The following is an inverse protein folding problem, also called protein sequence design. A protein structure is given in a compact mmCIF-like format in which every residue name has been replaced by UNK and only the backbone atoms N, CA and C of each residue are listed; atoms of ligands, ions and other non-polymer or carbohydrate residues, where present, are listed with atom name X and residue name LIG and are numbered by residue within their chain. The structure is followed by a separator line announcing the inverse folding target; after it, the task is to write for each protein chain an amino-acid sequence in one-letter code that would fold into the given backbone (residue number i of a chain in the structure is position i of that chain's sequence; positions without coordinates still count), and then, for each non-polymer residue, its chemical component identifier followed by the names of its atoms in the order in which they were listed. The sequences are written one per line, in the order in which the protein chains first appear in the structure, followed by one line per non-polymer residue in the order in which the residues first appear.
data_IF_043196243084
#
_entry.id   IF_043196243084
#
_cell.length_a   1.000
_cell.length_b   1.000
_cell.length_c   1.000
_cell.angle_alpha   90.00
_cell.angle_beta   90.00
_cell.angle_gamma   90.00
#
_symmetry.space_group_name_H-M   'P 1'
#
loop_
_entity.id
_entity.type
_entity.pdbx_description
1 polymer ?
#
# COMPACT_ATOMS: atom_id res chain seq x y z
N UNK A 1 -2.42 -15.59 -27.30
CA UNK A 1 -2.63 -14.15 -25.83
C UNK A 1 -1.37 -12.94 -26.28
N UNK A 2 -2.31 -12.14 -26.69
CA UNK A 2 -1.24 -10.40 -26.68
C UNK A 2 -0.98 -10.50 -25.01
N UNK A 3 0.15 -10.26 -25.02
CA UNK A 3 0.77 -9.57 -23.27
C UNK A 3 0.59 -8.23 -23.36
N UNK A 4 -0.64 -8.65 -22.45
CA UNK A 4 -0.98 -7.51 -21.70
C UNK A 4 -0.11 -6.88 -20.36
N UNK A 5 0.62 -5.89 -20.76
CA UNK A 5 1.56 -5.58 -19.54
C UNK A 5 0.44 -4.93 -18.34
N UNK A 6 0.78 -5.73 -17.08
CA UNK A 6 0.10 -5.60 -15.71
C UNK A 6 -0.16 -3.98 -16.13
N UNK A 7 -1.12 -3.19 -15.67
CA UNK A 7 -1.73 -1.87 -16.18
C UNK A 7 -0.83 -0.84 -14.30
N UNK A 8 -0.04 -1.37 -13.99
CA UNK A 8 0.91 -1.27 -12.62
C UNK A 8 0.39 0.25 -13.17
N UNK A 9 1.56 0.83 -14.08
CA UNK A 9 1.83 2.41 -13.87
C UNK A 9 0.50 3.05 -13.48
N UNK A 10 -0.43 2.30 -14.28
CA UNK A 10 -1.91 3.20 -14.36
C UNK A 10 -3.07 2.84 -13.25
N UNK A 11 -2.69 2.24 -12.73
CA UNK A 11 -3.07 2.02 -11.66
C UNK A 11 -2.35 2.91 -10.30
N UNK A 12 -1.33 2.74 -10.22
CA UNK A 12 -0.44 3.65 -8.99
C UNK A 12 -0.79 4.88 -9.33
N UNK A 13 -0.66 5.43 -10.37
CA UNK A 13 -1.78 6.66 -10.65
C UNK A 13 -2.62 7.54 -10.13
N UNK A 14 -3.47 6.66 -10.58
CA UNK A 14 -4.88 6.48 -10.10
C UNK A 14 -4.98 6.10 -8.34
N UNK A 15 -4.37 5.24 -7.54
CA UNK A 15 -3.92 5.38 -6.25
C UNK A 15 -3.51 6.36 -5.83
N UNK A 16 -2.65 7.06 -6.00
CA UNK A 16 -1.55 8.37 -5.55
C UNK A 16 -2.74 9.33 -5.72
N UNK A 17 -3.43 9.63 -7.24
CA UNK A 17 -3.92 11.03 -7.74
C UNK A 17 -5.85 11.00 -6.52
N UNK A 18 -5.78 9.92 -6.20
CA UNK A 18 -7.18 9.54 -5.10
C UNK A 18 -6.43 9.85 -3.66
N UNK A 19 -5.26 9.77 -3.42
CA UNK A 19 -4.76 9.91 -1.74
C UNK A 19 -3.61 11.12 -1.76
N UNK A 20 -3.21 11.41 -2.74
CA UNK A 20 -2.33 12.63 -2.61
C UNK A 20 -3.12 13.94 -1.50
N UNK A 21 -4.57 14.47 -2.26
CA UNK A 21 -5.10 15.64 -1.90
C UNK A 21 -5.04 15.20 -0.02
N UNK A 22 -5.59 14.13 0.34
CA UNK A 22 -5.61 13.96 1.82
C UNK A 22 -4.86 13.25 2.49
N UNK A 23 -4.02 14.24 2.39
CA UNK A 23 -2.61 13.91 3.42
C UNK A 23 -1.78 12.54 3.48
N UNK A 24 -1.78 12.44 2.35
CA UNK A 24 -1.10 10.57 2.34
C UNK A 24 -0.12 10.66 1.65
N UNK A 25 0.49 11.52 1.01
CA UNK A 25 1.23 11.62 -0.26
C UNK A 25 2.60 11.51 0.35
N UNK A 26 3.06 11.28 1.50
CA UNK A 26 4.26 10.15 1.75
C UNK A 26 3.89 8.27 2.09
N UNK A 27 3.51 8.25 1.85
CA UNK A 27 2.61 7.01 2.52
C UNK A 27 3.08 6.41 0.82
N UNK A 28 3.08 6.55 -0.19
CA UNK A 28 4.03 5.74 -1.15
C UNK A 28 4.99 5.15 -1.16
N UNK A 29 5.79 6.29 -0.38
CA UNK A 29 7.91 5.93 0.03
C UNK A 29 7.86 4.53 1.20
N UNK A 30 6.92 4.91 2.27
CA UNK A 30 6.45 3.43 3.14
C UNK A 30 5.88 2.47 2.73
N UNK A 31 5.23 2.46 1.74
CA UNK A 31 4.31 1.56 1.38
C UNK A 31 5.65 0.70 0.53
N UNK A 32 6.68 1.06 -0.22
CA UNK A 32 8.02 1.03 -0.70
C UNK A 32 8.97 -0.19 0.48
N UNK A 33 9.09 0.62 1.29
CA UNK A 33 9.78 0.21 2.35
C UNK A 33 8.91 -0.45 3.30
N UNK A 34 8.44 -1.20 3.41
CA UNK A 34 6.92 -1.86 3.62
C UNK A 34 7.09 -3.24 3.00
N UNK A 35 6.93 -2.97 1.65
CA UNK A 35 6.72 -4.60 0.69
C UNK A 35 8.52 -5.02 0.90
N UNK A 36 9.50 -5.27 1.00
CA UNK A 36 10.43 -5.39 1.33
C UNK A 36 10.57 -6.23 2.93
N UNK A 37 9.46 -6.02 3.89
CA UNK A 37 9.62 -6.99 5.17
C UNK A 37 8.37 -8.08 4.70
N UNK A 38 7.45 -8.34 3.42
CA UNK A 38 6.54 -9.39 3.97
C UNK A 38 5.34 -8.42 3.27
N UNK A 39 4.93 -10.09 2.65
CA UNK A 39 3.19 -9.35 1.90
C UNK A 39 2.47 -9.14 3.47
N UNK A 40 2.70 -9.83 4.79
CA UNK A 40 2.05 -9.72 5.92
C UNK A 40 2.17 -8.34 6.74
N UNK A 41 3.24 -8.18 6.45
CA UNK A 41 3.42 -6.36 7.28
C UNK A 41 3.25 -5.30 6.66
N UNK A 42 3.33 -5.66 4.83
CA UNK A 42 2.32 -4.39 4.62
C UNK A 42 1.17 -4.24 4.41
N UNK A 43 0.34 -5.27 4.09
CA UNK A 43 -0.71 -6.15 4.74
C UNK A 43 -1.51 -5.19 6.06
N UNK A 44 -0.70 -5.64 6.92
CA UNK A 44 -1.14 -4.75 8.28
C UNK A 44 -0.61 -3.52 8.63
N UNK A 45 -0.14 -2.71 7.93
CA UNK A 45 0.16 -1.38 8.19
C UNK A 45 -1.02 -0.29 8.06
N UNK A 46 -2.06 -1.05 7.14
CA UNK A 46 -3.43 -0.64 7.50
C UNK A 46 -3.90 -0.48 8.46
N UNK A 47 -3.98 -1.39 9.63
CA UNK A 47 -4.29 -1.51 10.56
C UNK A 47 -4.01 -0.64 11.44
N UNK A 48 -2.65 -0.45 11.60
CA UNK A 48 -1.79 0.38 12.09
C UNK A 48 -1.67 1.58 12.38
N UNK A 49 -2.66 2.13 11.04
CA UNK A 49 -2.41 3.42 11.07
C UNK A 49 -4.00 3.88 11.30
N UNK A 50 -5.11 3.29 11.68
CA UNK A 50 -6.12 3.52 12.11
C UNK A 50 -5.53 4.88 13.11
N UNK A 51 -6.88 5.92 13.53
CA UNK A 51 -6.86 6.71 14.61
C UNK A 51 -7.53 6.25 15.86
N UNK A 52 -7.10 6.13 17.04
CA UNK A 52 -7.54 5.55 17.84
C UNK A 52 -7.98 6.78 18.61
N UNK A 53 -9.40 7.23 18.68
CA UNK A 53 -10.00 8.14 19.51
C UNK A 53 -11.15 7.65 20.51
N UNK A 54 -11.01 8.03 21.78
CA UNK A 54 -11.98 7.52 22.81
C UNK A 54 -12.06 5.93 22.69
N UNK A 55 -11.17 4.62 22.47
CA UNK A 55 -11.33 3.92 22.39
C UNK A 55 -12.34 3.58 20.67
N UNK A 56 -12.25 4.27 19.68
CA UNK A 56 -13.10 3.81 18.79
C UNK A 56 -12.23 3.84 17.70
N UNK A 57 -11.95 3.12 17.14
CA UNK A 57 -10.86 3.04 16.06
C UNK A 57 -11.39 3.72 14.47
N UNK A 58 -11.12 4.66 14.11
CA UNK A 58 -11.25 5.05 12.70
C UNK A 58 -10.01 5.02 11.90
N UNK A 59 -10.53 5.09 10.19
CA UNK A 59 -9.55 4.57 9.51
C UNK A 59 -9.50 6.35 8.71
N UNK A 60 -7.70 6.33 8.64
CA UNK A 60 -7.47 7.61 8.20
C UNK A 60 -6.76 7.76 6.76
N UNK A 61 -6.51 8.51 6.23
CA UNK A 61 -6.67 8.97 4.91
C UNK A 61 -5.37 7.92 4.70
N UNK A 62 -4.15 7.76 5.12
CA UNK A 62 -3.29 6.83 5.23
C UNK A 62 -3.53 5.48 5.32
N UNK A 63 -4.64 5.23 6.13
CA UNK A 63 -4.96 3.60 6.58
C UNK A 63 -5.78 3.22 5.18
N UNK A 64 -6.90 3.90 4.41
CA UNK A 64 -7.40 3.69 3.45
C UNK A 64 -6.97 3.67 2.26
N UNK A 65 -5.39 4.38 2.09
CA UNK A 65 -4.60 4.43 0.57
C UNK A 65 -3.94 2.81 0.77
N UNK A 66 -3.31 2.59 1.74
CA UNK A 66 -2.93 1.44 2.45
C UNK A 66 -4.16 0.21 2.29
N UNK A 67 -4.88 -0.05 3.03
CA UNK A 67 -6.38 -0.56 2.30
C UNK A 67 -6.47 -0.57 0.67
N UNK A 68 -7.10 0.12 0.25
CA UNK A 68 -6.98 0.54 -1.06
C UNK A 68 -6.35 -0.28 -1.95
N UNK A 69 -4.80 0.12 -1.82
CA UNK A 69 -3.14 -0.73 -2.65
C UNK A 69 -3.65 -1.98 -2.09
N UNK A 70 -3.74 -2.75 -1.39
CA UNK A 70 -3.59 -3.88 -0.79
C UNK A 70 -4.91 -4.70 -1.84
N UNK A 71 -6.16 -3.84 -1.83
CA UNK A 71 -7.66 -4.40 -2.59
C UNK A 71 -7.15 -4.61 -3.69
N UNK A 72 -6.24 -3.30 -4.40
CA UNK A 72 -6.09 -3.04 -6.15
C UNK A 72 -5.18 -3.91 -6.28
N UNK A 73 -3.93 -4.58 -5.69
CA UNK A 73 -3.27 -5.46 -5.91
C UNK A 73 -3.67 -6.92 -5.78
N UNK A 74 -4.56 -7.39 -4.75
CA UNK A 74 -5.39 -8.53 -5.07
C UNK A 74 -6.09 -8.47 -6.00
N UNK A 75 -6.61 -7.61 -6.49
CA UNK A 75 -7.12 -7.95 -7.81
C UNK A 75 -6.75 -7.94 -9.40
N UNK A 76 -5.83 -7.52 -9.01
CA UNK A 76 -4.16 -7.13 -10.09
C UNK A 76 -3.56 -8.87 -10.55
N UNK A 77 -3.65 -9.68 -9.46
CA UNK A 77 -3.14 -10.64 -8.82
C UNK A 77 -4.10 -12.12 -9.69
N UNK A 78 -5.05 -11.89 -9.16
CA UNK A 78 -6.45 -13.03 -9.36
C UNK A 78 -6.71 -13.07 -10.72
N UNK A 79 -6.08 -12.71 -12.02
CA UNK A 79 -6.59 -13.48 -13.05
C UNK A 79 -4.90 -14.04 -13.62
N UNK A 80 -4.07 -14.25 -12.90
CA UNK A 80 -3.40 -14.81 -12.59
C UNK A 80 -2.82 -16.34 -11.83
N UNK A 81 -3.97 -16.08 -11.16
CA UNK A 81 -4.23 -17.44 -10.42
C UNK A 81 -3.97 -17.01 -8.58
N UNK A 82 -3.41 -16.11 -8.31
CA UNK A 82 -2.50 -15.34 -7.27
C UNK A 82 -3.83 -14.88 -6.53
N UNK A 83 -4.52 -15.80 -5.49
CA UNK A 83 -5.57 -14.95 -4.96
C UNK A 83 -4.52 -15.03 -3.16
N UNK A 84 -4.65 -13.57 -3.16
CA UNK A 84 -4.44 -13.47 -1.51
C UNK A 84 -5.97 -12.96 -1.16
N UNK A 85 -5.86 -12.96 0.27
CA UNK A 85 -6.91 -12.29 1.13
C UNK A 85 -7.09 -11.32 1.10
N UNK A 86 -8.13 -10.43 1.00
CA UNK A 86 -8.99 -9.37 0.86
C UNK A 86 -9.89 -9.41 1.46
N UNK A 87 -10.24 -9.93 2.57
CA UNK A 87 -11.03 -9.60 4.23
C UNK A 87 -10.66 -7.74 4.64
N UNK A 88 -12.09 -7.67 4.78
CA UNK A 88 -11.76 -6.20 5.86
C UNK A 88 -12.03 -6.77 6.87
N UNK A 89 -10.79 -6.61 7.86
CA UNK A 89 -10.51 -6.85 9.21
C UNK A 89 -10.49 -5.18 10.20
N UNK A 90 -11.44 -5.69 11.30
CA UNK A 90 -10.61 -4.03 11.82
C UNK A 90 -9.52 -4.48 12.89
N UNK A 91 -9.23 -3.07 13.17
CA UNK A 91 -7.48 -3.19 14.18
C UNK A 91 -8.24 -4.25 15.80
N UNK A 92 -9.50 -4.25 16.11
CA UNK A 92 -9.58 -4.99 17.35
C UNK A 92 -9.84 -6.52 17.39
N UNK A 93 -10.09 -6.74 16.18
CA UNK A 93 -10.25 -8.14 15.79
C UNK A 93 -9.11 -9.25 15.79
N UNK A 94 -8.39 -9.25 16.74
CA UNK A 94 -6.79 -9.99 17.00
C UNK A 94 -7.24 -11.22 16.09
N UNK A 95 -8.73 -12.16 16.15
CA UNK A 95 -8.60 -13.60 15.53
C UNK A 95 -8.40 -13.20 14.00
N UNK A 96 -9.62 -12.43 14.03
CA UNK A 96 -9.34 -12.02 12.25
C UNK A 96 -8.04 -11.72 11.55
N UNK A 97 -7.00 -10.61 12.27
CA UNK A 97 -5.69 -10.38 11.96
C UNK A 97 -4.97 -11.98 12.10
N UNK A 98 -4.90 -12.56 13.15
CA UNK A 98 -4.31 -14.14 13.09
C UNK A 98 -4.28 -14.97 12.16
N UNK A 99 -5.50 -14.74 11.71
CA UNK A 99 -6.08 -15.57 10.42
C UNK A 99 -5.33 -15.16 9.07
N UNK A 100 -5.74 -13.97 9.02
CA UNK A 100 -4.96 -13.47 7.60
C UNK A 100 -3.48 -13.18 7.33
N UNK A 101 -2.99 -13.11 8.78
CA UNK A 101 -1.61 -13.58 8.70
C UNK A 101 -1.08 -14.58 9.10
N UNK A 102 -1.60 -15.65 8.93
CA UNK A 102 -1.52 -17.33 9.17
C UNK A 102 -1.39 -17.56 7.53
N UNK A 103 -2.53 -17.14 6.63
CA UNK A 103 -2.69 -17.39 5.69
C UNK A 103 -1.51 -16.60 4.78
N UNK A 104 -1.19 -15.56 4.95
CA UNK A 104 -0.15 -15.17 4.44
C UNK A 104 1.39 -15.43 4.37
N UNK A 105 1.77 -16.07 5.61
CA UNK A 105 2.74 -16.74 5.89
C UNK A 105 2.88 -18.18 5.59
N UNK A 106 1.42 -19.05 5.31
CA UNK A 106 1.50 -20.69 4.79
C UNK A 106 0.98 -20.43 3.42
N UNK A 107 1.51 -19.12 2.63
CA UNK A 107 1.05 -18.46 0.86
C UNK A 107 2.42 -19.24 0.26
N UNK A 108 1.76 -19.86 -0.83
CA UNK A 108 2.61 -21.00 -1.65
C UNK A 108 3.59 -20.17 -1.72
N UNK A 109 5.12 -20.43 -1.78
CA UNK A 109 6.56 -19.86 -1.26
C UNK A 109 6.68 -18.92 -2.97
N UNK A 110 6.31 -20.23 -4.07
CA UNK A 110 6.57 -19.22 -5.53
C UNK A 110 5.76 -18.33 -5.86
N UNK A 111 4.26 -18.75 -5.59
CA UNK A 111 3.34 -17.40 -5.72
C UNK A 111 3.51 -16.39 -4.73
N UNK A 112 3.93 -16.28 -3.65
CA UNK A 112 4.53 -15.34 -2.90
C UNK A 112 5.83 -14.26 -3.01
N UNK A 113 6.68 -15.15 -3.77
CA UNK A 113 7.94 -14.46 -4.26
C UNK A 113 7.16 -13.98 -5.69
N UNK A 114 6.52 -14.28 -6.49
CA UNK A 114 5.77 -13.39 -7.42
C UNK A 114 5.30 -12.05 -7.43
N UNK A 115 4.14 -12.08 -5.78
CA UNK A 115 3.30 -11.11 -5.17
C UNK A 115 4.39 -9.98 -4.60
N UNK A 116 5.16 -10.59 -4.23
CA UNK A 116 6.38 -9.71 -3.85
C UNK A 116 7.39 -8.36 -5.05
N UNK A 117 7.05 -9.17 -5.93
CA UNK A 117 8.03 -8.88 -6.66
C UNK A 117 6.90 -7.80 -7.47
N UNK A 118 5.81 -8.16 -7.81
CA UNK A 118 4.90 -6.97 -8.12
C UNK A 118 4.19 -6.06 -7.31
N UNK A 119 3.96 -6.17 -6.36
CA UNK A 119 4.03 -5.13 -4.89
C UNK A 119 5.34 -4.16 -4.87
N UNK A 120 6.54 -4.35 -4.97
CA UNK A 120 7.29 -3.73 -5.19
C UNK A 120 7.46 -2.97 -6.13
N UNK A 121 7.13 -3.78 -7.29
CA UNK A 121 7.11 -2.64 -9.22
C UNK A 121 6.12 -1.87 -8.73
N UNK A 122 4.62 -2.41 -8.16
CA UNK A 122 3.73 -1.15 -7.94
C UNK A 122 4.13 0.01 -7.04
N UNK A 123 4.48 -0.35 -5.70
CA UNK A 123 5.19 0.29 -5.02
C UNK A 123 6.29 1.75 -5.99
N UNK A 124 7.00 1.18 -6.70
CA UNK A 124 7.97 2.14 -7.54
C UNK A 124 7.32 2.93 -8.18
N UNK A 125 6.33 2.28 -8.68
CA UNK A 125 5.48 2.97 -9.98
C UNK A 125 4.46 4.13 -9.05
N UNK A 126 3.93 4.16 -7.98
CA UNK A 126 3.45 4.56 -6.69
C UNK A 126 4.37 5.92 -6.30
N UNK A 127 6.11 5.67 -6.23
CA UNK A 127 6.62 6.89 -5.51
C UNK A 127 7.42 7.48 -6.96
N UNK A 128 7.16 7.53 -7.93
CA UNK A 128 7.58 8.21 -9.10
C UNK A 128 6.31 9.15 -9.72
N UNK A 129 5.29 8.70 -9.53
CA UNK A 129 3.49 9.80 -9.32
C UNK A 129 3.58 10.55 -8.08
N UNK A 130 3.82 9.68 -6.81
CA UNK A 130 3.72 10.93 -6.00
C UNK A 130 4.88 11.73 -5.98
N UNK A 131 5.77 11.71 -6.68
CA UNK A 131 6.92 13.26 -6.79
C UNK A 131 6.25 13.97 -8.00
N UNK A 132 5.35 13.41 -8.38
CA UNK A 132 4.72 14.40 -9.67
C UNK A 132 3.60 15.56 -9.12
N UNK A 133 3.28 14.98 -8.21
CA UNK A 133 1.94 15.70 -7.25
C UNK A 133 2.56 16.06 -6.16
N UNK A 134 3.45 15.93 -5.77
CA UNK A 134 3.91 17.11 -4.99
C UNK A 134 3.98 18.32 -5.48
N UNK A 135 3.53 19.48 -4.49
CA UNK A 135 3.52 20.94 -5.30
C UNK A 135 5.08 21.56 -5.21
N UNK A 136 5.10 22.21 -6.36
CA UNK A 136 6.77 22.57 -6.58
C UNK A 136 7.30 23.79 -5.07
N UNK A 137 8.42 23.21 -4.24
CA UNK A 137 8.77 23.70 -2.74
C UNK A 137 8.65 24.90 -3.35
N UNK A 138 7.98 25.78 -2.33
CA UNK A 138 7.96 27.74 -2.59
C UNK A 138 9.31 28.07 -1.87
N UNK A 139 10.16 29.12 -2.33
CA UNK A 139 11.78 29.39 -2.40
C UNK A 139 11.72 29.22 -0.44
N UNK A 140 11.14 29.59 0.34
CA UNK A 140 11.03 29.31 1.88
C UNK A 140 11.32 27.36 2.41
N UNK A 141 10.34 26.75 1.81
CA UNK A 141 10.95 25.45 1.98
C UNK A 141 12.56 25.11 1.22
N UNK A 142 13.30 25.57 0.95
CA UNK A 142 14.84 25.59 0.79
C UNK A 142 15.59 25.53 1.33
N UNK A 143 15.50 26.83 2.23
CA UNK A 143 16.32 26.98 3.38
C UNK A 143 15.98 26.59 4.85
N UNK A 144 15.38 25.64 5.01
CA UNK A 144 14.89 24.98 6.17
C UNK A 144 15.67 23.43 6.16
N UNK A 145 15.90 22.82 4.39
CA UNK A 145 16.82 21.54 4.56
C UNK A 145 18.21 21.53 4.03
N UNK A 146 18.71 23.30 4.77
CA UNK A 146 20.05 23.11 4.09
C UNK A 146 20.74 23.91 5.68
N UNK A 147 19.89 23.68 6.45
CA UNK A 147 20.49 23.67 7.84
C UNK A 147 20.36 22.82 9.32
N UNK A 148 20.13 21.50 8.06
CA UNK A 148 19.68 20.42 9.45
C UNK A 148 21.36 19.93 8.63
#
# INVERSE_FOLDING_TARGET
MAWEAYNLDQIAHDLVFEHCDKGAHNQAYKMRTSASYGLERFWGEQLRLYDKKKEVYYPTAASNYWADTWQHFCQLLSPAGINLPDDKVEPTDREAIKRITDELWSFDEKQRKVALAVLIQLCDCMVWWSQRYKPAKSDNDIEEDENE
#
